data_IF_406975471654
#
_entry.id   IF_406975471654
#
_cell.length_a   1.000
_cell.length_b   1.000
_cell.length_c   1.000
_cell.angle_alpha   90.00
_cell.angle_beta   90.00
_cell.angle_gamma   90.00
#
_symmetry.space_group_name_H-M   'P 1'
#
loop_
_entity.id
_entity.type
_entity.pdbx_description
1 polymer ?
#
# COMPACT_ATOMS: atom_id res chain seq x y z
N UNK A 1 -16.07 -5.38 15.22
CA UNK A 1 -15.85 -3.54 14.83
C UNK A 1 -16.18 -3.63 13.86
N UNK A 2 -16.86 -2.90 13.16
CA UNK A 2 -16.65 -2.03 11.55
C UNK A 2 -15.63 -1.58 11.20
N UNK A 3 -15.06 -2.12 10.14
CA UNK A 3 -13.87 -1.31 9.27
C UNK A 3 -14.19 -0.06 8.77
N UNK A 4 -14.11 1.20 9.36
CA UNK A 4 -14.42 2.33 8.44
C UNK A 4 -13.13 2.89 7.82
N UNK A 5 -13.58 3.00 6.32
CA UNK A 5 -11.94 3.31 5.45
C UNK A 5 -12.35 4.93 5.12
N UNK A 6 -11.46 5.35 4.71
CA UNK A 6 -11.45 6.73 4.67
C UNK A 6 -10.26 7.14 3.37
N UNK A 7 -10.71 7.56 2.24
CA UNK A 7 -9.73 8.19 1.07
C UNK A 7 -8.62 9.32 1.54
N UNK A 8 -7.94 9.35 1.65
CA UNK A 8 -6.68 9.89 1.97
C UNK A 8 -6.18 10.82 0.89
N UNK A 9 -5.70 10.40 -0.03
CA UNK A 9 -5.67 10.30 -1.55
C UNK A 9 -5.56 9.74 -2.63
N UNK A 10 -5.97 10.50 -4.10
CA UNK A 10 -6.38 10.08 -4.97
C UNK A 10 -7.89 9.96 -5.35
N UNK A 11 -7.96 9.29 -6.50
CA UNK A 11 -9.62 9.31 -6.79
C UNK A 11 -10.35 8.30 -6.36
N UNK A 12 -10.74 7.89 -5.39
CA UNK A 12 -10.53 6.64 -4.14
C UNK A 12 -11.88 6.39 -4.16
N UNK A 13 -12.69 5.32 -4.77
CA UNK A 13 -14.26 4.91 -4.38
C UNK A 13 -14.47 3.55 -3.55
N UNK A 14 -15.09 3.02 -2.60
CA UNK A 14 -15.23 2.16 -1.62
C UNK A 14 -16.45 1.46 -2.33
N UNK A 15 -16.35 0.53 -2.61
CA UNK A 15 -17.81 -0.50 -2.97
C UNK A 15 -18.22 -1.80 -1.99
N UNK A 16 -18.57 -1.80 -1.02
CA UNK A 16 -18.70 -2.61 0.21
C UNK A 16 -17.44 -2.55 0.76
N UNK A 17 -16.91 -3.97 0.75
CA UNK A 17 -15.46 -4.38 0.61
C UNK A 17 -14.32 -4.18 -0.14
N UNK A 18 -14.56 -3.74 -1.11
CA UNK A 18 -13.76 -3.37 -1.98
C UNK A 18 -13.26 -1.91 -2.06
N UNK A 19 -12.12 -1.75 -2.44
CA UNK A 19 -11.73 -0.48 -2.29
C UNK A 19 -11.07 -0.43 -3.83
N UNK A 20 -11.22 1.11 -4.54
CA UNK A 20 -10.95 1.09 -5.64
C UNK A 20 -10.02 2.12 -5.96
N UNK A 21 -9.11 2.35 -6.38
CA UNK A 21 -8.15 3.02 -6.76
C UNK A 21 -8.11 3.37 -8.41
N UNK A 22 -8.40 4.46 -9.16
CA UNK A 22 -8.93 4.76 -10.35
C UNK A 22 -7.64 4.85 -11.28
N UNK A 23 -6.31 4.99 -10.69
CA UNK A 23 -5.22 5.31 -11.75
C UNK A 23 -5.03 6.63 -12.21
N UNK A 24 -4.54 6.17 -13.41
CA UNK A 24 -4.13 7.48 -15.05
C UNK A 24 -2.83 8.22 -14.17
N UNK A 25 -2.63 9.19 -15.26
CA UNK A 25 -1.92 10.11 -14.95
C UNK A 25 -2.69 11.61 -14.62
N UNK A 26 -1.82 11.96 -13.72
CA UNK A 26 -2.01 13.12 -13.29
C UNK A 26 -1.33 15.07 -13.29
N UNK A 27 -1.48 15.70 -13.26
CA UNK A 27 -0.33 17.16 -13.15
C UNK A 27 -0.02 17.08 -11.60
N UNK A 28 1.48 17.31 -11.71
CA UNK A 28 2.48 17.43 -10.58
C UNK A 28 3.35 18.92 -10.75
N UNK A 29 3.13 19.78 -10.40
CA UNK A 29 3.78 21.11 -11.14
C UNK A 29 3.76 21.35 -12.02
N UNK A 30 2.67 21.00 -12.73
CA UNK A 30 3.42 21.32 -14.26
C UNK A 30 3.71 20.14 -14.99
N UNK A 31 3.71 19.06 -14.72
CA UNK A 31 4.44 17.64 -14.73
C UNK A 31 3.58 16.97 -14.59
N UNK A 32 3.32 15.92 -15.97
CA UNK A 32 2.68 14.84 -16.21
C UNK A 32 3.63 13.24 -14.77
N UNK A 33 2.58 13.30 -14.03
CA UNK A 33 3.17 12.31 -13.54
C UNK A 33 1.95 11.34 -12.75
N UNK A 34 2.42 9.83 -12.20
CA UNK A 34 1.44 9.06 -12.00
C UNK A 34 0.93 9.42 -10.86
N UNK A 35 -0.85 8.47 -11.10
CA UNK A 35 -1.78 9.16 -9.71
C UNK A 35 -1.42 8.50 -8.98
N UNK A 36 -1.50 8.82 -7.59
CA UNK A 36 -1.62 8.06 -6.32
C UNK A 36 -2.72 8.42 -5.20
N UNK A 37 -2.95 7.18 -5.10
CA UNK A 37 -4.19 6.80 -3.71
C UNK A 37 -3.66 6.13 -2.95
N UNK A 38 -4.03 6.49 -1.30
CA UNK A 38 -4.55 6.20 -0.03
C UNK A 38 -5.91 5.92 0.90
N UNK A 39 -5.74 4.23 1.19
CA UNK A 39 -7.27 4.85 1.50
C UNK A 39 -6.35 4.30 3.35
N UNK A 40 -6.98 5.29 4.27
CA UNK A 40 -6.95 4.55 5.85
C UNK A 40 -8.06 3.90 6.54
N UNK A 41 -7.73 3.35 7.66
CA UNK A 41 -8.66 2.93 8.43
C UNK A 41 -8.64 3.13 9.94
N UNK A 42 -9.88 3.04 10.29
CA UNK A 42 -9.72 2.89 12.08
C UNK A 42 -9.34 2.16 12.74
N UNK A 43 -8.17 0.78 11.77
CA UNK A 43 -8.38 -0.34 12.99
C UNK A 43 -6.64 0.04 12.91
N UNK A 44 -6.12 -0.04 14.35
CA UNK A 44 -4.78 -0.27 14.82
C UNK A 44 -4.34 -1.93 14.20
N UNK A 45 -2.64 -1.94 14.20
CA UNK A 45 -2.17 -2.77 13.76
C UNK A 45 -0.62 -3.12 14.95
N UNK A 46 -0.78 -4.00 15.85
CA UNK A 46 0.98 -4.13 16.49
C UNK A 46 1.89 -4.97 15.78
N UNK A 47 0.99 -6.10 15.30
CA UNK A 47 1.72 -7.20 14.52
C UNK A 47 0.46 -8.21 14.41
N UNK A 48 0.89 -9.42 13.78
CA UNK A 48 -0.17 -10.49 12.65
C UNK A 48 0.46 -10.85 11.75
N UNK A 49 -1.17 -10.93 10.76
CA UNK A 49 -1.21 -10.99 9.39
C UNK A 49 -2.44 -10.33 8.85
N UNK A 50 -2.09 -9.64 7.65
CA UNK A 50 -2.77 -8.64 6.83
C UNK A 50 -2.84 -9.72 5.27
N UNK A 51 -4.17 -9.56 5.26
CA UNK A 51 -3.93 -10.54 3.53
C UNK A 51 -5.36 -9.62 3.24
N UNK A 52 -4.82 -9.35 2.03
CA UNK A 52 -5.84 -8.52 0.90
C UNK A 52 -5.55 -9.36 -0.81
N UNK A 53 -7.08 -9.70 -1.12
CA UNK A 53 -6.82 -9.78 -2.60
C UNK A 53 -6.80 -8.41 -3.55
N UNK A 54 -5.73 -8.24 -4.54
CA UNK A 54 -5.64 -7.30 -5.62
C UNK A 54 -5.85 -7.81 -6.89
N UNK A 55 -6.36 -6.63 -7.80
CA UNK A 55 -6.21 -6.67 -9.18
C UNK A 55 -6.77 -5.93 -9.63
N UNK A 56 -5.55 -5.99 -10.85
CA UNK A 56 -5.57 -4.84 -11.96
C UNK A 56 -6.18 -4.42 -13.04
N UNK A 57 -6.87 -3.76 -13.10
CA UNK A 57 -7.58 -3.33 -14.50
C UNK A 57 -6.93 -3.52 -15.93
N UNK A 58 -5.38 -2.42 -15.15
CA UNK A 58 -4.16 -2.20 -16.49
C UNK A 58 -3.04 -2.53 -15.96
N UNK A 59 -2.34 -2.69 -16.53
CA UNK A 59 -0.85 -2.57 -15.98
C UNK A 59 -0.29 -1.73 -16.94
N UNK A 60 0.65 -0.70 -16.37
CA UNK A 60 1.77 0.20 -16.62
C UNK A 60 3.12 -0.07 -16.14
N UNK A 61 4.06 0.34 -16.31
CA UNK A 61 5.45 -0.34 -15.73
C UNK A 61 5.23 0.69 -14.46
N UNK A 62 4.72 1.71 -14.25
CA UNK A 62 4.71 2.29 -12.88
C UNK A 62 3.02 1.92 -12.08
N UNK A 63 2.43 0.74 -12.34
CA UNK A 63 1.76 0.30 -11.65
C UNK A 63 1.76 -0.89 -10.65
N UNK A 64 1.29 0.10 -9.56
CA UNK A 64 1.10 -1.04 -8.02
C UNK A 64 0.37 -0.69 -6.97
N UNK A 65 -0.20 -1.65 -6.15
CA UNK A 65 -0.77 -1.31 -5.24
C UNK A 65 -0.17 -1.96 -3.68
N UNK A 66 -0.43 -1.57 -3.24
CA UNK A 66 0.08 -2.05 -1.68
C UNK A 66 -0.70 -2.05 -0.55
N UNK A 67 -0.71 -2.52 0.70
CA UNK A 67 -1.00 -2.68 2.06
C UNK A 67 0.43 -1.79 3.16
N UNK A 68 -0.76 -0.45 3.63
CA UNK A 68 -0.10 0.12 4.31
C UNK A 68 -0.26 -0.22 5.77
N UNK A 69 0.76 -0.72 6.43
CA UNK A 69 0.50 -1.40 7.83
C UNK A 69 1.51 -0.67 9.03
N UNK A 70 1.60 0.72 8.96
CA UNK A 70 2.13 1.56 9.70
C UNK A 70 1.89 2.72 8.59
N UNK A 71 1.40 3.61 9.33
CA UNK A 71 0.83 4.97 9.24
C UNK A 71 1.46 5.92 10.60
N UNK A 72 2.41 7.26 10.10
CA UNK A 72 2.78 8.08 11.05
C UNK A 72 1.78 9.56 10.12
N UNK A 73 1.09 9.91 10.53
CA UNK A 73 -0.20 11.12 10.58
C UNK A 73 0.55 12.51 10.44
N UNK A 74 1.52 12.14 11.78
CA UNK A 74 2.16 14.15 11.82
C UNK A 74 3.12 14.04 10.51
N UNK A 75 3.66 12.78 9.97
CA UNK A 75 4.83 12.69 9.33
C UNK A 75 4.43 12.83 8.22
N UNK A 76 3.57 12.25 7.58
CA UNK A 76 2.62 12.00 6.50
C UNK A 76 3.68 10.73 5.70
N UNK A 77 3.87 9.84 7.14
CA UNK A 77 4.88 9.08 6.67
C UNK A 77 4.51 7.31 6.76
N UNK A 78 4.69 6.04 5.92
CA UNK A 78 4.17 4.71 6.17
C UNK A 78 5.19 4.21 6.00
N UNK A 79 5.23 2.65 6.04
CA UNK A 79 5.44 1.77 5.77
C UNK A 79 4.24 0.37 5.05
N UNK A 80 5.09 0.01 3.91
CA UNK A 80 3.99 -0.85 3.33
C UNK A 80 4.73 -1.89 2.32
N UNK A 81 3.85 -3.21 2.22
CA UNK A 81 4.19 -4.38 1.08
C UNK A 81 2.93 -3.96 0.37
N UNK A 82 3.64 -4.82 -1.27
CA UNK A 82 2.64 -4.65 -2.20
C UNK A 82 3.06 -5.29 -3.59
N UNK A 83 2.59 -5.10 -4.19
CA UNK A 83 2.75 -5.26 -6.15
C UNK A 83 3.16 -4.69 -6.66
N UNK A 84 3.80 -5.09 -7.87
CA UNK A 84 4.01 -4.04 -8.69
C UNK A 84 5.32 -2.55 -8.19
N UNK A 85 4.94 -1.69 -9.12
CA UNK A 85 6.17 -0.28 -8.95
C UNK A 85 7.36 -0.72 -9.35
N UNK A 86 8.06 -1.22 -9.94
CA UNK A 86 8.90 -1.82 -11.20
C UNK A 86 9.18 -3.33 -10.54
N UNK A 87 8.59 -4.44 -9.14
CA UNK A 87 9.05 -5.40 -8.98
C UNK A 87 7.70 -6.19 -9.19
N UNK A 88 7.82 -7.54 -8.63
CA UNK A 88 6.78 -8.01 -8.49
C UNK A 88 6.29 -7.88 -7.35
N UNK A 89 7.33 -8.07 -6.41
CA UNK A 89 6.92 -7.84 -4.73
C UNK A 89 8.08 -7.20 -4.32
N UNK A 90 7.74 -5.91 -3.52
CA UNK A 90 8.51 -4.83 -2.46
C UNK A 90 7.66 -4.60 -1.14
N UNK A 91 8.78 -4.51 -0.08
CA UNK A 91 8.68 -3.71 0.97
C UNK A 91 9.13 -1.95 1.07
N UNK A 92 8.26 -1.42 1.03
CA UNK A 92 8.73 -0.06 0.90
C UNK A 92 8.66 0.86 1.99
N UNK A 93 9.02 2.12 2.03
CA UNK A 93 8.47 3.27 3.06
C UNK A 93 8.43 4.61 2.41
N UNK A 94 7.81 5.62 2.75
CA UNK A 94 7.53 6.75 2.69
C UNK A 94 7.96 7.68 3.56
N UNK A 95 9.35 8.24 3.69
CA UNK A 95 9.85 9.49 4.97
C UNK A 95 9.60 10.64 4.38
N UNK A 96 9.39 11.48 5.02
CA UNK A 96 9.78 13.32 4.53
C UNK A 96 9.55 13.39 2.99
N UNK A 97 8.80 13.07 2.44
CA UNK A 97 9.11 12.82 0.88
C UNK A 97 9.62 12.00 -0.16
N UNK A 98 10.47 11.25 0.63
CA UNK A 98 11.16 10.34 -0.22
C UNK A 98 10.86 8.85 0.12
N UNK A 99 11.23 7.79 -1.09
CA UNK A 99 10.50 6.57 -1.17
C UNK A 99 11.85 6.07 -0.92
N UNK A 100 11.94 4.77 -0.05
CA UNK A 100 12.84 3.59 0.14
C UNK A 100 12.64 2.50 0.26
N UNK A 101 13.55 1.63 -0.66
CA UNK A 101 12.59 0.04 -0.76
C UNK A 101 13.83 -0.68 -0.18
N UNK A 102 12.81 -1.34 1.41
CA UNK A 102 14.05 -2.35 2.34
C UNK A 102 13.98 -3.62 1.64
N UNK A 103 13.06 -4.10 0.96
CA UNK A 103 13.26 -5.53 0.15
C UNK A 103 12.52 -5.64 -0.91
N UNK A 104 12.51 -6.48 -2.38
CA UNK A 104 12.23 -6.45 -3.68
C UNK A 104 12.37 -8.35 -3.72
N UNK A 105 11.13 -8.84 -4.86
CA UNK A 105 11.62 -9.90 -5.40
C UNK A 105 10.40 -10.10 -6.80
N UNK A 106 10.55 -11.61 -7.31
CA UNK A 106 10.03 -11.39 -8.43
C UNK A 106 10.09 -10.54 -9.80
N UNK A 107 9.76 -11.26 -10.65
CA UNK A 107 9.83 -10.50 -12.19
C UNK A 107 8.36 -9.78 -12.28
N UNK A 108 8.49 -8.51 -12.55
CA UNK A 108 7.14 -7.62 -12.66
C UNK A 108 6.31 -8.29 -13.81
N UNK A 109 7.22 -9.18 -14.80
CA UNK A 109 6.07 -9.41 -15.99
C UNK A 109 5.44 -10.29 -15.62
N UNK A 110 5.45 -11.13 -14.43
CA UNK A 110 3.94 -11.80 -13.88
C UNK A 110 2.97 -11.17 -13.15
N UNK A 111 3.11 -9.65 -13.28
CA UNK A 111 1.44 -9.24 -13.14
C UNK A 111 0.95 -8.97 -14.27
N UNK A 112 -0.50 -9.57 -14.61
CA UNK A 112 -1.30 -9.55 -15.32
C UNK A 112 -2.66 -9.07 -15.24
N UNK A 113 -3.16 -8.27 -15.94
CA UNK A 113 -4.44 -7.93 -15.90
C UNK A 113 -5.76 -8.53 -16.14
N UNK A 114 -6.48 -8.32 -14.75
CA UNK A 114 -7.73 -8.80 -14.49
C UNK A 114 -7.16 -10.09 -13.73
N UNK A 115 -5.76 -10.26 -13.22
CA UNK A 115 -5.79 -11.31 -11.97
C UNK A 115 -5.77 -11.38 -10.67
N UNK A 116 -6.26 -12.00 -10.35
CA UNK A 116 -6.23 -11.99 -8.95
C UNK A 116 -5.30 -12.40 -8.07
N UNK A 117 -4.59 -11.78 -7.25
CA UNK A 117 -3.19 -11.49 -6.64
C UNK A 117 -3.40 -12.00 -4.86
N UNK A 118 -3.66 -12.95 -4.25
CA UNK A 118 -3.69 -12.79 -2.73
C UNK A 118 -2.47 -12.56 -2.26
N UNK A 119 -2.23 -11.61 -1.92
CA UNK A 119 -1.35 -10.52 -0.76
C UNK A 119 -1.18 -10.93 0.62
N UNK A 120 -0.29 -11.64 1.28
CA UNK A 120 -0.04 -11.41 2.69
C UNK A 120 0.98 -11.43 3.04
N UNK A 121 0.74 -10.34 4.08
CA UNK A 121 2.12 -9.76 5.09
C UNK A 121 1.69 -10.69 6.48
N UNK A 122 3.04 -10.90 6.57
CA UNK A 122 3.15 -11.26 8.24
C UNK A 122 4.31 -9.98 8.84
N UNK A 123 3.85 -9.56 10.24
CA UNK A 123 4.55 -8.12 10.63
C UNK A 123 5.04 -8.88 11.94
N UNK A 124 6.04 -8.97 12.07
CA UNK A 124 6.40 -9.02 13.89
C UNK A 124 7.06 -7.95 14.40
N UNK A 125 5.79 -7.66 15.50
CA UNK A 125 5.67 -6.42 15.97
C UNK A 125 6.57 -6.42 16.84
N UNK A 126 7.27 -5.31 17.39
CA UNK A 126 8.06 -4.82 18.78
C UNK A 126 7.24 -5.44 20.33
N UNK A 127 7.74 -6.19 20.48
CA UNK A 127 7.73 -6.64 21.82
C UNK A 127 8.22 -5.70 23.06
N UNK A 128 7.58 -4.51 23.37
CA UNK A 128 8.32 -3.77 24.30
C UNK A 128 7.65 -3.98 25.61
N UNK A 129 8.51 -4.51 26.76
CA UNK A 129 8.98 -5.07 28.10
C UNK A 129 9.52 -3.95 28.68
N UNK A 130 8.80 -3.37 29.76
CA UNK A 130 9.64 -2.58 30.77
C UNK A 130 10.45 -3.59 32.10
N UNK A 131 11.44 -3.71 32.57
CA UNK A 131 11.89 -4.93 33.84
C UNK A 131 10.96 -4.65 34.68
N UNK A 132 10.38 -5.17 35.23
CA UNK A 132 9.96 -5.39 36.52
C UNK A 132 10.57 -5.33 37.62
N UNK A 133 10.63 -4.14 38.41
CA UNK A 133 11.75 -3.74 40.09
C UNK A 133 11.13 -4.68 40.37
#
# INVERSE_FOLDING_TARGET
MDINWAPLLGECEQKGSKLIFKGGITEYQGIPSVSIGNFITNQSFAGGTITAEIEFDNIEDATGCSIIFYYDSAQSSFVMAGLGSGNLYSIKSFYQGRWTTHSFAGDPKNLKPGQKYKLCISVLGSNVALPRG
#
